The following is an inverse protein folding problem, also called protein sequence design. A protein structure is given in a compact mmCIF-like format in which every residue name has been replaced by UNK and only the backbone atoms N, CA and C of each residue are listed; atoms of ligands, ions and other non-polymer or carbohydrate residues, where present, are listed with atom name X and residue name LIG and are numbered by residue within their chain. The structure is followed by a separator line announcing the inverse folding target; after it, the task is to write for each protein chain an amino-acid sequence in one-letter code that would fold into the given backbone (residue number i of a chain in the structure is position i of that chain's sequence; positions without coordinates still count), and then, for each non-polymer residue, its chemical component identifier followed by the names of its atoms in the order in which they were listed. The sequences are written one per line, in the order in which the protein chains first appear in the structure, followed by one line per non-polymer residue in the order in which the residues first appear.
data_IF_038828660318
#
_entry.id   IF_038828660318
#
_cell.length_a   1.000
_cell.length_b   1.000
_cell.length_c   1.000
_cell.angle_alpha   90.00
_cell.angle_beta   90.00
_cell.angle_gamma   90.00
#
_symmetry.space_group_name_H-M   'P 1'
#
loop_
_entity.id
_entity.type
_entity.pdbx_description
1 polymer ?
#
# COMPACT_ATOMS: atom_id res chain seq x y z
N UNK A 1 -28.08 -54.23 -68.03
CA UNK A 1 -28.19 -52.56 -68.37
C UNK A 1 -28.69 -52.58 -66.78
N UNK A 2 -27.74 -52.17 -65.78
CA UNK A 2 -28.36 -51.68 -64.53
C UNK A 2 -27.69 -50.44 -64.38
N UNK A 3 -28.29 -49.67 -63.81
CA UNK A 3 -27.64 -48.48 -63.43
C UNK A 3 -27.02 -48.47 -62.09
N UNK A 4 -26.14 -47.83 -61.77
CA UNK A 4 -25.50 -47.79 -60.40
C UNK A 4 -26.13 -46.22 -59.78
N UNK A 5 -26.22 -46.73 -58.49
CA UNK A 5 -26.44 -45.52 -57.67
C UNK A 5 -25.86 -45.06 -56.84
N UNK A 6 -25.61 -43.45 -57.12
CA UNK A 6 -24.53 -42.82 -56.38
C UNK A 6 -25.28 -42.46 -55.55
N UNK A 7 -24.77 -42.67 -54.05
CA UNK A 7 -24.73 -42.12 -52.68
C UNK A 7 -23.77 -41.37 -52.49
N UNK A 8 -24.73 -40.44 -51.88
CA UNK A 8 -24.45 -39.11 -51.48
C UNK A 8 -23.96 -39.86 -50.01
N UNK A 9 -22.72 -39.05 -49.68
CA UNK A 9 -22.30 -39.09 -48.36
C UNK A 9 -21.96 -37.51 -47.99
N UNK A 10 -23.27 -37.83 -46.85
CA UNK A 10 -23.59 -36.30 -46.45
C UNK A 10 -22.32 -36.02 -45.18
N UNK A 11 -21.23 -35.03 -45.37
CA UNK A 11 -21.02 -34.48 -44.46
C UNK A 11 -21.23 -33.56 -43.18
N UNK A 12 -21.36 -33.85 -42.39
CA UNK A 12 -21.54 -33.44 -41.26
C UNK A 12 -20.83 -32.21 -40.36
N UNK A 13 -20.74 -31.20 -41.15
CA UNK A 13 -19.88 -30.10 -40.29
C UNK A 13 -20.12 -29.67 -38.75
N UNK A 14 -19.59 -30.14 -37.86
CA UNK A 14 -19.91 -30.04 -36.62
C UNK A 14 -18.81 -28.40 -36.54
N UNK A 15 -19.44 -26.87 -36.21
CA UNK A 15 -18.92 -26.11 -36.29
C UNK A 15 -18.59 -26.46 -34.84
N UNK A 16 -17.71 -26.48 -34.12
CA UNK A 16 -17.39 -25.76 -32.76
C UNK A 16 -17.21 -24.44 -32.70
N UNK A 17 -18.55 -23.74 -31.90
CA UNK A 17 -18.27 -22.52 -31.44
C UNK A 17 -17.30 -22.92 -29.61
N UNK A 18 -16.29 -22.24 -30.35
CA UNK A 18 -15.25 -22.52 -29.40
C UNK A 18 -15.73 -20.52 -28.61
N UNK A 19 -16.54 -20.48 -27.24
CA UNK A 19 -16.74 -20.02 -26.48
C UNK A 19 -15.77 -19.18 -25.56
N UNK A 20 -15.83 -17.95 -26.41
CA UNK A 20 -14.19 -17.37 -26.03
C UNK A 20 -14.72 -16.95 -24.44
N UNK A 21 -14.27 -17.32 -23.23
CA UNK A 21 -14.27 -16.77 -21.59
C UNK A 21 -13.14 -15.41 -21.99
N UNK A 22 -14.01 -14.32 -22.19
CA UNK A 22 -13.56 -13.05 -22.04
C UNK A 22 -13.55 -12.77 -20.48
N UNK A 23 -12.25 -13.28 -19.55
CA UNK A 23 -12.00 -12.91 -18.68
C UNK A 23 -11.76 -11.06 -18.30
N UNK A 24 -12.90 -10.70 -17.98
CA UNK A 24 -12.48 -9.67 -17.64
C UNK A 24 -11.79 -9.20 -16.66
N UNK A 25 -10.22 -8.90 -17.22
CA UNK A 25 -9.77 -8.25 -15.86
C UNK A 25 -10.34 -6.90 -14.97
N UNK A 26 -10.79 -7.26 -13.92
CA UNK A 26 -11.04 -6.60 -13.00
C UNK A 26 -9.54 -5.73 -12.53
N UNK A 27 -9.73 -4.47 -12.82
CA UNK A 27 -8.65 -3.56 -12.45
C UNK A 27 -8.50 -3.62 -11.07
N UNK A 28 -7.18 -3.94 -10.57
CA UNK A 28 -6.88 -3.82 -8.98
C UNK A 28 -7.14 -2.43 -8.47
N UNK A 29 -8.00 -2.67 -7.50
CA UNK A 29 -8.90 -1.46 -6.78
C UNK A 29 -7.53 -0.46 -5.97
N UNK A 30 -6.31 -0.58 -5.77
CA UNK A 30 -5.39 -0.14 -5.41
C UNK A 30 -5.67 0.24 -3.80
N UNK A 31 -5.07 1.46 -3.84
CA UNK A 31 -5.10 2.46 -2.38
C UNK A 31 -6.35 3.38 -2.79
N UNK A 32 -7.61 2.95 -1.92
CA UNK A 32 -8.76 3.67 -1.88
C UNK A 32 -8.66 5.33 -1.12
N UNK A 33 -9.52 6.25 -1.88
CA UNK A 33 -9.74 7.24 -1.32
C UNK A 33 -8.76 8.45 -1.04
N UNK A 34 -7.41 8.17 -1.63
CA UNK A 34 -5.83 8.53 -1.17
C UNK A 34 -5.45 8.03 0.32
N UNK A 35 -6.02 7.06 0.55
CA UNK A 35 -5.61 6.75 1.71
C UNK A 35 -4.40 5.27 1.23
N UNK A 36 -3.35 5.36 2.38
CA UNK A 36 -2.06 3.93 2.41
C UNK A 36 -2.40 3.42 3.42
N UNK A 37 -3.00 2.17 3.44
CA UNK A 37 -3.70 1.40 4.93
C UNK A 37 -2.45 0.55 4.91
N UNK A 38 -1.81 -0.11 4.22
CA UNK A 38 -0.93 -1.15 4.13
C UNK A 38 0.46 -0.79 3.73
N UNK A 39 1.42 -1.46 3.58
CA UNK A 39 2.46 -1.50 3.49
C UNK A 39 2.58 -1.14 1.83
N UNK A 40 1.76 -1.93 1.46
CA UNK A 40 2.23 -1.71 -0.42
C UNK A 40 0.80 -0.69 -0.52
N UNK A 41 -0.23 -0.01 -0.01
CA UNK A 41 -1.65 0.72 -0.38
C UNK A 41 -2.49 -0.10 -0.21
N UNK A 42 -2.43 -1.16 -0.85
CA UNK A 42 -3.91 -2.33 -0.18
C UNK A 42 -3.04 -3.57 0.21
N UNK A 43 -4.59 -4.74 0.17
CA UNK A 43 -4.01 -5.78 0.42
C UNK A 43 -3.31 -6.78 -0.07
N UNK A 44 -3.44 -6.79 -1.29
CA UNK A 44 -2.87 -7.25 -2.68
C UNK A 44 -1.46 -6.57 -2.78
N UNK A 45 -1.10 -5.32 -2.18
CA UNK A 45 0.23 -5.08 -2.29
C UNK A 45 0.44 -4.81 -3.76
N UNK A 46 0.09 -4.01 -4.34
CA UNK A 46 -0.09 -3.23 -5.83
C UNK A 46 0.22 -2.26 -6.06
N UNK A 47 0.60 -1.84 -4.69
CA UNK A 47 1.47 -0.11 -4.78
C UNK A 47 0.77 1.09 -6.13
N UNK A 48 -0.16 1.08 -5.82
CA UNK A 48 -0.76 1.56 -7.12
C UNK A 48 -1.87 2.63 -6.12
N UNK A 49 -2.10 3.73 -6.54
CA UNK A 49 -2.99 4.49 -5.95
C UNK A 49 -3.53 5.02 -7.24
N UNK A 50 -4.88 5.17 -7.55
CA UNK A 50 -5.97 5.76 -8.50
C UNK A 50 -6.19 6.85 -8.32
N UNK A 51 -5.43 7.67 -7.90
CA UNK A 51 -5.31 9.63 -7.49
C UNK A 51 -4.78 9.90 -8.89
N UNK A 52 -5.45 10.92 -9.61
CA UNK A 52 -5.42 11.34 -10.72
C UNK A 52 -5.41 13.02 -11.27
N UNK A 53 -4.82 13.54 -9.99
CA UNK A 53 -4.93 15.12 -9.26
C UNK A 53 -3.83 15.74 -9.93
N UNK A 54 -2.51 14.73 -9.77
CA UNK A 54 -1.30 15.35 -10.47
C UNK A 54 -0.84 14.57 -11.91
N UNK A 55 -0.75 15.69 -12.41
CA UNK A 55 -0.59 15.33 -14.00
C UNK A 55 0.97 16.14 -15.30
N UNK A 56 1.42 15.29 -15.80
CA UNK A 56 2.30 16.86 -16.19
C UNK A 56 2.37 17.83 -16.35
N UNK A 57 1.17 18.30 -16.54
CA UNK A 57 1.04 19.65 -16.63
C UNK A 57 0.86 20.27 -15.19
N UNK A 58 0.73 19.81 -14.16
CA UNK A 58 0.27 20.80 -13.00
C UNK A 58 1.18 20.13 -11.94
N UNK A 59 2.42 19.38 -12.31
CA UNK A 59 3.34 18.72 -11.30
C UNK A 59 4.51 19.87 -11.16
N UNK A 60 4.82 20.81 -12.04
CA UNK A 60 5.73 21.91 -12.03
C UNK A 60 5.26 22.74 -11.15
N UNK A 61 3.78 22.78 -10.72
CA UNK A 61 2.94 23.80 -9.79
C UNK A 61 2.89 23.05 -8.24
N UNK A 62 3.51 21.91 -7.82
CA UNK A 62 3.63 21.60 -6.69
C UNK A 62 4.69 22.56 -5.72
N UNK A 63 4.05 22.46 -4.17
CA UNK A 63 4.70 23.17 -3.31
C UNK A 63 4.81 22.43 -2.14
N UNK A 64 5.66 22.51 -1.03
CA UNK A 64 6.25 21.69 -0.11
C UNK A 64 5.08 22.45 0.86
N UNK A 65 4.81 21.88 1.37
CA UNK A 65 3.53 21.93 2.32
C UNK A 65 3.89 22.04 3.65
N UNK A 66 4.89 20.49 3.94
CA UNK A 66 5.55 20.79 5.24
C UNK A 66 6.30 19.76 5.26
N UNK A 67 7.41 19.78 6.17
CA UNK A 67 8.46 18.90 6.70
C UNK A 67 8.51 18.38 7.61
N UNK A 68 8.63 17.04 7.92
CA UNK A 68 8.74 16.87 9.42
C UNK A 68 10.20 16.49 9.66
N UNK A 69 10.86 16.27 10.51
CA UNK A 69 12.24 15.72 11.06
C UNK A 69 12.17 14.86 12.19
N UNK A 70 13.01 13.66 11.38
CA UNK A 70 12.59 12.84 12.70
C UNK A 70 14.06 11.92 12.97
N UNK A 71 15.16 13.05 12.69
CA UNK A 71 16.69 12.29 13.14
C UNK A 71 16.79 12.41 14.62
N UNK A 72 15.71 13.18 15.64
CA UNK A 72 16.29 13.78 16.85
C UNK A 72 15.37 12.58 17.62
N UNK A 73 14.58 11.85 16.87
CA UNK A 73 13.53 10.85 18.19
C UNK A 73 14.17 10.15 18.80
N UNK A 74 15.41 10.45 19.42
CA UNK A 74 16.29 8.68 19.79
C UNK A 74 17.50 9.70 20.75
N UNK A 75 18.22 8.33 21.34
CA UNK A 75 19.37 8.57 22.13
C UNK A 75 20.26 9.15 21.11
N UNK A 76 20.40 9.07 19.59
CA UNK A 76 21.52 8.66 18.87
C UNK A 76 20.66 9.59 17.28
N UNK A 77 20.88 10.39 16.66
CA UNK A 77 20.48 11.03 15.38
C UNK A 77 20.00 9.47 14.19
N UNK A 78 19.14 9.67 13.96
CA UNK A 78 18.77 8.73 12.82
C UNK A 78 19.24 8.83 10.91
N UNK A 79 20.17 7.65 10.97
CA UNK A 79 20.78 7.83 9.72
C UNK A 79 20.09 7.17 8.41
N UNK A 80 19.34 6.29 8.66
CA UNK A 80 18.65 5.29 7.74
C UNK A 80 17.16 5.15 8.22
N UNK A 81 16.84 5.83 7.52
CA UNK A 81 15.43 5.74 7.56
C UNK A 81 14.59 4.58 6.88
N UNK A 82 14.27 3.82 7.15
CA UNK A 82 13.43 2.99 6.68
C UNK A 82 12.30 2.56 6.75
N UNK A 83 11.38 3.12 7.15
CA UNK A 83 9.96 3.56 7.46
C UNK A 83 8.59 3.41 6.48
N UNK A 84 8.34 2.58 6.06
CA UNK A 84 6.90 3.55 5.23
C UNK A 84 5.22 3.86 5.96
N UNK A 85 5.27 5.04 5.83
CA UNK A 85 4.36 5.74 6.47
C UNK A 85 3.24 4.88 5.83
N UNK A 86 2.04 4.84 6.82
CA UNK A 86 0.61 4.43 6.41
C UNK A 86 0.03 5.99 6.58
N UNK A 87 -1.10 6.29 5.75
CA UNK A 87 -2.11 7.25 5.68
C UNK A 87 -3.60 7.13 5.52
N UNK A 88 -4.35 7.24 6.85
CA UNK A 88 -5.68 6.55 7.12
C UNK A 88 -6.30 7.65 7.71
N UNK A 89 -7.82 8.26 7.27
CA UNK A 89 -8.40 8.91 7.31
C UNK A 89 -7.71 10.54 8.07
N UNK A 90 -6.99 10.92 6.80
CA UNK A 90 -6.03 12.27 7.09
C UNK A 90 -5.04 12.42 7.62
N UNK A 91 -4.53 10.84 8.83
CA UNK A 91 -3.16 11.07 9.37
C UNK A 91 -2.46 10.09 8.73
N UNK A 92 -1.18 10.81 8.81
CA UNK A 92 0.02 10.14 8.49
C UNK A 92 0.41 8.97 9.63
N UNK A 93 0.65 7.64 9.92
CA UNK A 93 1.22 7.32 10.77
C UNK A 93 2.50 6.39 10.19
N UNK A 94 3.93 6.97 10.98
CA UNK A 94 5.47 6.45 10.99
C UNK A 94 6.17 6.15 12.14
N UNK A 95 6.72 4.80 12.06
CA UNK A 95 7.48 5.04 12.79
C UNK A 95 9.20 5.88 12.74
N UNK A 96 9.38 6.21 13.88
CA UNK A 96 10.93 7.42 14.04
C UNK A 96 11.42 7.44 14.88
N UNK A 97 12.92 7.55 14.86
CA UNK A 97 14.10 7.46 16.02
C UNK A 97 14.84 6.56 15.85
N UNK A 98 15.51 6.36 16.54
CA UNK A 98 16.60 5.06 16.87
C UNK A 98 16.03 4.40 17.72
N UNK A 99 14.66 4.47 18.51
CA UNK A 99 13.67 3.57 19.46
C UNK A 99 12.81 3.20 18.99
N UNK A 100 12.34 3.45 17.62
CA UNK A 100 11.07 2.87 16.58
C UNK A 100 9.85 3.81 17.84
N UNK A 101 10.03 4.88 17.90
CA UNK A 101 9.16 5.71 17.78
C UNK A 101 7.76 5.67 17.02
N UNK A 102 6.42 5.71 17.52
CA UNK A 102 5.69 5.61 16.39
C UNK A 102 4.65 7.11 16.73
N UNK A 103 4.94 8.12 15.39
CA UNK A 103 3.97 9.52 15.27
C UNK A 103 2.88 9.10 14.61
N UNK A 104 2.09 10.32 15.06
CA UNK A 104 1.04 10.36 14.22
C UNK A 104 1.09 11.95 14.10
N UNK A 105 0.69 12.15 12.72
CA UNK A 105 0.45 13.16 12.46
C UNK A 105 -0.48 13.68 11.63
N UNK A 106 -0.98 15.06 11.39
CA UNK A 106 -2.26 15.46 10.02
C UNK A 106 -1.53 15.74 9.39
N UNK A 107 -2.05 14.85 7.68
CA UNK A 107 -1.39 14.86 7.12
C UNK A 107 -1.40 16.14 6.02
N UNK A 108 -2.41 17.23 6.00
CA UNK A 108 -2.43 18.75 5.32
C UNK A 108 -1.65 19.30 6.16
N UNK A 109 -1.78 19.41 7.57
CA UNK A 109 -1.11 20.82 8.24
C UNK A 109 0.56 20.06 8.35
N UNK A 110 0.84 18.86 8.75
CA UNK A 110 2.18 18.56 9.54
C UNK A 110 2.36 18.68 11.06
N UNK A 111 0.80 19.03 11.66
CA UNK A 111 1.34 19.19 12.83
C UNK A 111 1.06 17.40 14.00
N UNK A 112 1.83 17.50 14.83
CA UNK A 112 1.56 16.51 15.58
C UNK A 112 0.26 16.46 16.36
N UNK A 113 -0.04 15.27 16.36
CA UNK A 113 -1.58 14.72 16.70
C UNK A 113 -0.91 13.96 18.44
N UNK A 114 -0.50 12.91 18.07
CA UNK A 114 0.53 11.65 19.12
C UNK A 114 1.81 10.95 18.79
N UNK A 115 2.16 11.04 19.95
CA UNK A 115 3.61 9.92 19.75
C UNK A 115 3.46 8.85 20.78
N UNK A 116 3.84 8.00 20.26
CA UNK A 116 4.10 6.57 21.16
C UNK A 116 5.42 6.11 21.37
N UNK A 117 6.17 6.34 22.49
CA UNK A 117 7.17 5.57 22.68
C UNK A 117 7.20 4.13 23.60
N UNK A 118 8.09 3.18 22.94
CA UNK A 118 7.91 1.95 24.43
C UNK A 118 9.52 1.87 24.77
N UNK A 119 9.87 1.91 25.84
CA UNK A 119 11.06 1.69 27.04
C UNK A 119 11.30 0.53 26.43
N UNK A 120 12.17 -0.33 25.86
CA UNK A 120 12.83 -1.82 25.96
C UNK A 120 13.87 -1.71 26.91
N UNK A 121 14.27 -0.84 27.39
CA UNK A 121 15.35 -1.08 28.55
C UNK A 121 16.56 -1.80 27.75
N UNK A 122 16.91 -2.55 28.56
CA UNK A 122 18.79 -3.13 27.97
C UNK A 122 18.30 -3.84 26.62
N UNK A 123 17.31 -4.60 26.16
CA UNK A 123 17.41 -4.76 24.97
C UNK A 123 16.98 -4.14 24.09
N UNK A 124 16.35 -2.67 24.21
CA UNK A 124 16.79 -2.08 23.00
C UNK A 124 18.02 -1.56 22.55
N UNK A 125 19.54 -1.80 23.39
CA UNK A 125 20.78 -1.58 24.15
C UNK A 125 21.31 -2.52 23.36
N UNK A 126 20.86 -3.53 23.58
CA UNK A 126 21.56 -4.69 22.90
C UNK A 126 21.23 -5.25 21.57
N UNK A 127 19.92 -4.71 21.28
CA UNK A 127 19.52 -4.94 19.96
C UNK A 127 20.39 -4.76 18.36
N UNK A 128 20.51 -5.96 17.73
CA UNK A 128 21.35 -5.44 16.47
C UNK A 128 20.96 -4.61 15.19
N UNK A 129 19.96 -4.01 15.89
CA UNK A 129 19.24 -3.20 14.88
C UNK A 129 18.32 -1.94 15.94
N UNK A 130 19.11 -0.93 15.93
CA UNK A 130 18.24 0.68 16.74
C UNK A 130 17.53 1.15 16.23
N UNK A 131 17.30 1.36 14.77
CA UNK A 131 17.10 1.88 14.14
C UNK A 131 15.44 2.39 13.60
N UNK A 132 14.60 3.02 13.16
CA UNK A 132 13.36 3.03 13.17
C UNK A 132 13.25 1.58 12.31
N UNK A 133 11.58 1.48 13.31
CA UNK A 133 11.19 -0.13 12.32
C UNK A 133 10.93 0.27 10.80
N UNK A 134 10.60 -0.94 10.29
CA UNK A 134 10.19 -0.97 8.75
C UNK A 134 9.32 -0.62 8.56
N UNK A 135 7.69 -0.46 9.51
CA UNK A 135 6.33 0.09 8.78
C UNK A 135 5.84 -0.17 9.54
N UNK A 136 4.61 -0.46 9.68
CA UNK A 136 3.59 -0.18 10.60
C UNK A 136 2.21 -0.97 9.88
N UNK A 137 1.40 -1.63 10.29
CA UNK A 137 -0.17 -2.27 10.37
C UNK A 137 -1.09 -1.26 10.39
N UNK A 138 -2.17 -1.22 10.05
CA UNK A 138 -3.14 -0.50 10.44
C UNK A 138 -4.25 -1.73 10.61
N UNK A 139 -5.09 -1.67 11.63
CA UNK A 139 -6.18 -2.57 12.41
C UNK A 139 -7.60 -1.41 12.32
N UNK A 140 -8.26 -1.60 11.37
CA UNK A 140 -9.80 -1.31 12.14
C UNK A 140 -10.81 -2.38 12.73
N UNK A 141 -11.24 -1.65 13.85
CA UNK A 141 -12.15 -2.08 14.52
C UNK A 141 -13.23 -1.63 14.39
N UNK A 142 -13.67 -1.36 13.60
CA UNK A 142 -15.26 -0.82 13.21
C UNK A 142 -15.61 0.55 14.70
N UNK A 143 -14.49 1.51 14.48
CA UNK A 143 -14.91 2.55 14.90
C UNK A 143 -13.95 3.43 15.83
N UNK A 144 -12.47 2.25 15.98
CA UNK A 144 -11.71 2.53 16.34
C UNK A 144 -9.98 2.30 15.45
N UNK A 145 -9.48 2.93 15.04
CA UNK A 145 -8.29 2.34 14.39
C UNK A 145 -7.24 1.95 15.44
N UNK A 146 -6.14 0.84 15.25
CA UNK A 146 -4.95 0.38 15.75
C UNK A 146 -3.87 0.40 15.10
N UNK A 147 -2.57 0.51 15.59
CA UNK A 147 -1.95 0.72 15.01
C UNK A 147 -0.86 -0.56 15.36
N UNK A 148 -0.29 -1.11 15.07
CA UNK A 148 0.64 -2.25 15.52
C UNK A 148 2.02 -2.33 14.70
N UNK A 149 2.67 -2.49 15.60
CA UNK A 149 4.47 -2.43 15.06
C UNK A 149 5.47 -3.34 15.79
N UNK A 150 6.38 -3.76 15.43
CA UNK A 150 7.16 -4.32 16.28
C UNK A 150 8.73 -4.25 16.47
N UNK A 151 8.62 -4.20 17.60
CA UNK A 151 9.87 -4.11 18.69
C UNK A 151 10.95 -4.79 18.97
#
# INVERSE_FOLDING_TARGET
MTPRSCRFTRALCVCLVLGGVTSTAVAQPGARDGEWRHYGGDEANTRYSPLDQITADNFSDLELVWRMKTDNFGPVPEYNFQSTPLMVGGVVYSTVGTRRSVVAVDAGTGEYLWMHRLDEGERADEAPRRLSGRGLAYRDNGGSGQIIYVT
#
